data_IF_169318483733
#
_entry.id   IF_169318483733
#
_cell.length_a   1.000
_cell.length_b   1.000
_cell.length_c   1.000
_cell.angle_alpha   90.00
_cell.angle_beta   90.00
_cell.angle_gamma   90.00
#
_symmetry.space_group_name_H-M   'P 1'
#
loop_
_entity.id
_entity.type
_entity.pdbx_description
1 polymer ?
#
# COMPACT_ATOMS: atom_id res chain seq x y z
N UNK A 1 5.73 -8.06 74.19
CA UNK A 1 4.92 -8.06 72.70
C UNK A 1 3.88 -8.14 72.94
N UNK A 2 2.40 -7.00 73.19
CA UNK A 2 1.05 -7.84 73.44
C UNK A 2 0.34 -6.20 72.98
N UNK A 3 0.19 -5.31 72.54
CA UNK A 3 -0.48 -4.43 72.22
C UNK A 3 -1.41 -4.27 70.89
N UNK A 4 -1.09 -5.25 70.15
CA UNK A 4 -1.96 -5.30 69.12
C UNK A 4 -3.52 -5.80 68.94
N UNK A 5 -3.73 -6.45 69.79
CA UNK A 5 -4.71 -7.06 70.20
C UNK A 5 -6.41 -6.18 70.48
N UNK A 6 -6.22 -5.33 71.17
CA UNK A 6 -7.94 -4.78 71.68
C UNK A 6 -8.44 -4.06 70.38
N UNK A 7 -8.03 -3.29 69.01
CA UNK A 7 -8.41 -2.75 67.82
C UNK A 7 -8.81 -3.61 66.95
N UNK A 8 -8.58 -5.16 66.93
CA UNK A 8 -8.62 -5.88 65.54
C UNK A 8 -9.79 -6.58 65.64
N UNK A 9 -10.44 -6.50 66.60
CA UNK A 9 -12.14 -7.08 66.52
C UNK A 9 -13.14 -5.59 66.26
N UNK A 10 -12.73 -4.23 66.86
CA UNK A 10 -13.29 -3.40 65.75
C UNK A 10 -13.04 -2.98 64.40
N UNK A 11 -11.84 -3.39 63.92
CA UNK A 11 -11.29 -3.23 62.84
C UNK A 11 -12.05 -4.19 61.81
N UNK A 12 -12.49 -5.51 62.05
CA UNK A 12 -12.79 -6.71 61.52
C UNK A 12 -14.58 -6.52 61.65
N UNK A 13 -14.80 -5.70 62.75
CA UNK A 13 -16.72 -5.55 62.82
C UNK A 13 -16.87 -4.29 61.85
N UNK A 14 -15.95 -3.39 61.27
CA UNK A 14 -15.66 -2.04 60.61
C UNK A 14 -15.73 -3.19 58.95
N UNK A 15 -14.59 -3.85 58.55
CA UNK A 15 -14.38 -4.50 57.90
C UNK A 15 -15.70 -5.28 57.29
N UNK A 16 -16.25 -5.97 57.92
CA UNK A 16 -17.43 -6.75 57.95
C UNK A 16 -18.48 -6.07 57.01
N UNK A 17 -18.41 -5.03 58.02
CA UNK A 17 -19.94 -4.11 58.19
C UNK A 17 -19.76 -3.14 56.64
N UNK A 18 -18.87 -3.34 56.28
CA UNK A 18 -18.14 -2.61 55.20
C UNK A 18 -18.53 -3.57 53.94
N UNK A 19 -17.79 -4.89 54.13
CA UNK A 19 -17.96 -5.65 52.50
C UNK A 19 -19.26 -6.15 52.64
N UNK A 20 -20.38 -6.30 53.61
CA UNK A 20 -22.50 -6.12 53.17
C UNK A 20 -22.55 -5.10 52.59
N UNK A 21 -22.18 -3.97 52.54
CA UNK A 21 -22.33 -2.53 52.58
C UNK A 21 -22.22 -2.76 50.74
N UNK A 22 -21.01 -3.08 50.33
CA UNK A 22 -19.97 -3.42 49.07
C UNK A 22 -20.87 -4.54 48.11
N UNK A 23 -21.09 -5.77 49.10
CA UNK A 23 -21.94 -6.83 48.37
C UNK A 23 -23.13 -6.48 47.93
N UNK A 24 -24.09 -5.34 49.26
CA UNK A 24 -25.26 -5.08 48.70
C UNK A 24 -25.43 -4.06 47.64
N UNK A 25 -24.25 -3.56 46.88
CA UNK A 25 -24.06 -2.45 45.99
C UNK A 25 -23.61 -3.46 44.55
N UNK A 26 -22.60 -3.89 44.95
CA UNK A 26 -22.95 -5.10 43.71
C UNK A 26 -23.72 -5.76 43.06
N UNK A 27 -24.63 -6.61 43.73
CA UNK A 27 -25.84 -7.01 43.93
C UNK A 27 -26.75 -6.01 42.91
N UNK A 28 -27.18 -5.18 43.65
CA UNK A 28 -27.90 -4.22 42.82
C UNK A 28 -27.46 -3.37 41.56
N UNK A 29 -25.87 -3.25 41.50
CA UNK A 29 -25.55 -3.25 40.30
C UNK A 29 -25.36 -4.30 38.72
N UNK A 30 -25.50 -5.49 39.35
CA UNK A 30 -25.97 -6.80 38.94
C UNK A 30 -26.76 -6.95 38.31
N UNK A 31 -28.01 -6.38 39.07
CA UNK A 31 -29.53 -6.41 38.81
C UNK A 31 -29.11 -5.25 37.60
N UNK A 32 -29.80 -4.25 37.83
CA UNK A 32 -29.28 -2.95 36.91
C UNK A 32 -28.64 -3.48 35.44
N UNK A 33 -27.49 -4.11 35.43
CA UNK A 33 -26.76 -4.43 34.51
C UNK A 33 -27.43 -5.59 33.67
N UNK A 34 -28.34 -6.68 34.51
CA UNK A 34 -29.27 -7.86 33.70
C UNK A 34 -30.34 -7.01 33.01
N UNK A 35 -30.98 -6.09 33.61
CA UNK A 35 -32.46 -5.54 33.44
C UNK A 35 -31.87 -4.51 31.82
N UNK A 36 -30.46 -4.00 31.97
CA UNK A 36 -30.10 -2.92 30.70
C UNK A 36 -29.41 -4.38 29.17
N UNK A 37 -29.19 -5.43 30.03
CA UNK A 37 -29.18 -6.03 28.84
C UNK A 37 -30.53 -6.47 28.29
N UNK A 38 -30.98 -7.08 29.14
CA UNK A 38 -32.04 -8.00 28.49
C UNK A 38 -32.59 -6.65 26.94
N UNK A 39 -32.90 -5.30 27.59
CA UNK A 39 -33.18 -4.26 26.69
C UNK A 39 -32.63 -3.79 25.36
N UNK A 40 -31.23 -4.58 25.27
CA UNK A 40 -30.23 -3.94 24.23
C UNK A 40 -30.22 -5.02 23.00
N UNK A 41 -29.45 -4.81 22.23
CA UNK A 41 -29.74 -5.88 20.80
C UNK A 41 -28.65 -6.91 21.08
N UNK A 42 -28.31 -7.62 20.65
CA UNK A 42 -27.90 -9.41 21.06
C UNK A 42 -26.11 -9.21 20.94
N UNK A 43 -25.85 -8.12 19.73
CA UNK A 43 -24.77 -7.65 19.62
C UNK A 43 -24.43 -6.58 19.71
N UNK A 44 -23.15 -6.69 20.91
CA UNK A 44 -22.99 -5.22 21.05
C UNK A 44 -21.13 -5.38 20.90
N UNK A 45 -20.77 -4.09 19.66
CA UNK A 45 -19.41 -3.88 19.13
C UNK A 45 -19.05 -2.98 20.87
N UNK A 46 -17.99 -3.38 21.00
CA UNK A 46 -17.25 -2.54 21.76
C UNK A 46 -15.84 -1.50 21.04
N UNK A 47 -16.01 -0.49 21.64
CA UNK A 47 -15.38 0.62 21.24
C UNK A 47 -13.40 0.66 21.75
N UNK A 48 -12.90 1.19 21.11
CA UNK A 48 -11.42 0.97 21.71
C UNK A 48 -11.27 1.89 22.89
N UNK A 49 -11.98 2.65 23.54
CA UNK A 49 -12.27 3.57 24.54
C UNK A 49 -12.97 2.67 25.72
N UNK A 50 -13.69 1.38 25.74
CA UNK A 50 -14.20 0.84 26.69
C UNK A 50 -13.42 -0.72 26.53
N UNK A 51 -12.65 -1.08 25.33
CA UNK A 51 -11.61 -2.24 26.15
C UNK A 51 -10.81 -1.65 26.54
N UNK A 52 -10.28 -0.45 26.74
CA UNK A 52 -9.11 0.20 27.78
C UNK A 52 -9.92 -0.05 28.77
N UNK A 53 -10.78 0.74 29.11
CA UNK A 53 -11.55 0.47 30.66
C UNK A 53 -11.81 -1.20 31.36
N UNK A 54 -11.99 -1.35 30.43
CA UNK A 54 -12.28 -2.99 30.74
C UNK A 54 -11.19 -3.89 30.94
N UNK A 55 -9.88 -3.76 30.66
CA UNK A 55 -9.16 -3.82 30.68
C UNK A 55 -8.18 -3.24 31.88
N UNK A 56 -8.37 -2.16 32.41
CA UNK A 56 -8.17 -1.30 33.73
C UNK A 56 -8.41 -1.95 34.41
N UNK A 57 -9.82 -2.00 34.92
CA UNK A 57 -11.01 -3.09 36.29
C UNK A 57 -10.77 -4.62 35.66
N UNK A 58 -10.21 -5.24 34.91
CA UNK A 58 -10.61 -6.97 34.95
C UNK A 58 -9.04 -7.57 35.02
N UNK A 59 -7.62 -6.67 34.84
CA UNK A 59 -6.67 -7.41 34.84
C UNK A 59 -6.26 -7.55 35.96
N UNK A 60 -6.23 -6.25 37.37
CA UNK A 60 -6.10 -7.35 38.97
C UNK A 60 -7.11 -8.44 39.16
N UNK A 61 -8.18 -8.85 38.31
CA UNK A 61 -9.15 -9.90 39.05
C UNK A 61 -8.41 -11.31 38.22
N UNK A 62 -7.24 -11.58 37.58
CA UNK A 62 -6.34 -12.77 36.61
C UNK A 62 -7.51 -13.48 36.31
N UNK A 63 -7.72 -14.65 36.93
CA UNK A 63 -8.73 -16.06 36.33
C UNK A 63 -9.83 -16.23 36.94
N UNK A 64 -10.36 -14.87 37.94
CA UNK A 64 -11.49 -14.67 38.37
C UNK A 64 -12.15 -13.92 37.25
N UNK A 65 -11.25 -13.36 36.08
CA UNK A 65 -12.55 -12.68 35.20
C UNK A 65 -13.18 -13.49 34.54
N UNK A 66 -12.93 -15.12 34.11
CA UNK A 66 -14.05 -15.66 33.43
C UNK A 66 -14.95 -15.66 34.44
N UNK A 67 -15.56 -15.58 35.42
CA UNK A 67 -16.69 -15.37 35.86
C UNK A 67 -17.70 -14.37 36.06
N UNK A 68 -16.47 -13.13 35.50
CA UNK A 68 -17.23 -11.76 35.75
C UNK A 68 -17.26 -10.96 34.31
N UNK A 69 -16.92 -11.79 33.40
CA UNK A 69 -16.95 -11.05 32.05
C UNK A 69 -18.18 -11.49 31.46
N UNK A 70 -19.14 -10.63 30.88
CA UNK A 70 -20.66 -10.63 30.39
C UNK A 70 -21.04 -10.51 29.42
N UNK A 71 -20.28 -9.25 29.05
CA UNK A 71 -20.19 -8.64 27.59
C UNK A 71 -19.65 -8.96 26.37
N UNK A 72 -18.55 -9.97 27.20
CA UNK A 72 -17.28 -9.90 25.69
C UNK A 72 -17.06 -11.66 25.93
N UNK A 73 -16.72 -12.05 25.26
CA UNK A 73 -16.21 -13.30 25.54
C UNK A 73 -14.82 -13.28 26.22
N UNK A 74 -14.32 -14.15 27.42
CA UNK A 74 -13.09 -14.25 28.27
C UNK A 74 -11.98 -14.51 26.98
N UNK A 75 -12.40 -15.37 25.92
CA UNK A 75 -10.95 -14.83 24.95
C UNK A 75 -10.28 -13.78 24.17
N UNK A 76 -12.13 -12.94 24.31
CA UNK A 76 -11.18 -11.31 23.47
C UNK A 76 -10.97 -10.90 24.40
N UNK A 77 -11.46 -11.14 25.53
CA UNK A 77 -10.43 -9.83 26.80
C UNK A 77 -9.11 -10.51 26.80
N UNK A 78 -8.87 -11.42 27.00
CA UNK A 78 -7.28 -12.01 26.76
C UNK A 78 -6.48 -11.98 25.35
N UNK A 79 -7.06 -11.67 24.29
CA UNK A 79 -6.92 -11.33 22.93
C UNK A 79 -5.97 -9.82 23.28
N UNK A 80 -7.36 -8.82 23.81
CA UNK A 80 -6.91 -7.55 23.84
C UNK A 80 -5.66 -7.26 25.26
N UNK A 81 -5.47 -8.02 26.10
CA UNK A 81 -4.86 -8.20 26.98
C UNK A 81 -2.98 -8.63 26.28
N UNK A 82 -3.78 -9.54 24.99
CA UNK A 82 -1.92 -9.48 24.56
C UNK A 82 -1.84 -8.41 23.77
N UNK A 83 -2.61 -8.21 22.86
CA UNK A 83 -2.24 -6.99 22.00
C UNK A 83 -1.53 -6.02 22.97
N UNK A 84 -1.99 -5.15 23.77
CA UNK A 84 -2.13 -4.44 24.73
C UNK A 84 -0.55 -3.82 25.46
N UNK A 85 -0.28 -5.67 25.59
CA UNK A 85 1.15 -5.77 25.88
C UNK A 85 2.29 -5.92 24.43
N UNK A 86 1.89 -6.10 23.90
CA UNK A 86 2.90 -6.29 22.60
C UNK A 86 3.26 -4.70 21.94
N UNK A 87 2.49 -3.53 22.33
CA UNK A 87 2.49 -2.26 22.34
C UNK A 87 2.10 -1.94 20.81
N UNK A 88 1.82 -0.61 20.37
CA UNK A 88 1.52 -0.18 19.15
C UNK A 88 2.63 -1.06 18.41
N UNK A 89 2.04 -2.13 17.39
CA UNK A 89 3.08 -2.72 15.95
C UNK A 89 3.81 -1.25 15.16
N UNK A 90 4.95 -1.34 15.21
CA UNK A 90 6.11 -0.45 14.78
C UNK A 90 5.66 -0.64 13.42
N UNK A 91 5.31 0.79 12.67
CA UNK A 91 4.99 0.97 11.56
C UNK A 91 6.33 0.46 10.54
N UNK A 92 6.28 -0.95 9.63
CA UNK A 92 7.45 -1.19 9.27
C UNK A 92 8.22 0.32 7.96
N UNK A 93 9.20 0.28 8.71
CA UNK A 93 9.88 1.47 7.59
C UNK A 93 10.29 1.17 7.00
N UNK A 94 9.57 0.90 5.61
CA UNK A 94 9.69 0.48 4.27
C UNK A 94 9.92 1.74 3.61
N UNK A 95 11.76 2.05 3.65
CA UNK A 95 12.32 3.90 3.38
C UNK A 95 13.71 3.64 2.60
N UNK A 96 14.66 3.20 3.10
CA UNK A 96 15.77 2.75 2.51
C UNK A 96 15.87 2.66 0.87
N UNK A 97 15.45 1.20 0.49
CA UNK A 97 15.30 1.01 -1.18
C UNK A 97 15.02 1.65 -2.15
N UNK A 98 13.57 2.77 -1.46
CA UNK A 98 12.54 3.35 -2.37
C UNK A 98 13.56 4.57 -3.06
N UNK A 99 14.17 5.20 -2.00
CA UNK A 99 14.69 6.64 -1.67
C UNK A 99 15.67 6.38 -2.96
N UNK A 100 16.62 5.79 -3.09
CA UNK A 100 18.24 5.97 -4.08
C UNK A 100 17.26 5.26 -5.76
N UNK A 101 16.19 4.50 -5.68
CA UNK A 101 15.32 4.32 -6.88
C UNK A 101 14.46 5.56 -7.34
N UNK A 102 13.95 5.79 -6.36
CA UNK A 102 12.88 7.48 -6.61
C UNK A 102 14.12 8.81 -7.28
N UNK A 103 15.30 8.87 -6.51
CA UNK A 103 16.02 9.58 -6.97
C UNK A 103 16.48 9.39 -8.48
N UNK A 104 16.96 7.73 -8.67
CA UNK A 104 17.37 7.54 -10.16
C UNK A 104 15.97 7.80 -11.18
N UNK A 105 14.43 7.49 -10.66
CA UNK A 105 13.90 7.45 -11.86
C UNK A 105 13.77 9.28 -11.66
N UNK A 106 13.47 10.08 -10.68
CA UNK A 106 13.73 11.69 -11.30
C UNK A 106 14.48 11.77 -12.24
N UNK A 107 16.29 11.53 -11.91
CA UNK A 107 16.92 11.93 -12.33
C UNK A 107 17.06 11.73 -14.38
N UNK A 108 16.51 10.40 -14.57
CA UNK A 108 16.40 10.28 -15.76
C UNK A 108 14.95 10.55 -16.50
N UNK A 109 13.84 10.85 -15.52
CA UNK A 109 12.66 11.73 -16.09
C UNK A 109 13.31 13.54 -16.43
N UNK A 110 13.92 13.91 -15.94
CA UNK A 110 14.62 15.10 -15.66
C UNK A 110 15.66 15.27 -16.98
N UNK A 111 16.47 14.43 -17.04
CA UNK A 111 17.53 14.52 -18.33
C UNK A 111 16.77 14.05 -19.89
N UNK A 112 16.17 13.02 -19.97
CA UNK A 112 15.48 12.33 -20.68
C UNK A 112 14.24 13.26 -21.28
N UNK A 113 13.51 13.77 -20.64
CA UNK A 113 11.66 14.15 -20.86
C UNK A 113 11.31 12.52 -21.34
N UNK A 114 11.47 11.24 -20.79
CA UNK A 114 10.60 10.13 -21.16
C UNK A 114 9.55 9.71 -20.42
N UNK A 115 8.68 9.38 -20.98
CA UNK A 115 7.29 9.01 -20.69
C UNK A 115 7.65 7.81 -19.31
N UNK A 116 6.97 7.51 -18.24
CA UNK A 116 7.11 6.74 -17.80
C UNK A 116 6.88 5.33 -18.09
N UNK A 117 6.29 5.16 -19.54
CA UNK A 117 6.35 3.36 -19.71
C UNK A 117 7.92 2.64 -20.37
N UNK A 118 8.61 4.26 -20.89
CA UNK A 118 10.06 3.85 -21.30
C UNK A 118 11.14 4.30 -19.92
N UNK A 119 10.64 4.77 -19.28
CA UNK A 119 11.35 4.50 -18.08
C UNK A 119 11.22 3.07 -17.30
N UNK A 120 10.16 2.64 -17.19
CA UNK A 120 10.10 1.76 -16.92
C UNK A 120 10.69 0.54 -17.42
N UNK A 121 11.18 0.64 -18.71
CA UNK A 121 12.11 -0.42 -19.52
C UNK A 121 12.81 -0.31 -19.29
N UNK A 122 13.95 1.29 -19.15
CA UNK A 122 14.87 1.30 -19.09
C UNK A 122 15.65 0.78 -17.99
N UNK A 123 14.64 0.74 -16.62
CA UNK A 123 14.80 0.24 -15.23
C UNK A 123 15.16 -1.22 -15.13
N UNK A 124 14.28 -1.85 -15.91
CA UNK A 124 14.02 -3.28 -16.24
C UNK A 124 16.08 -3.63 -17.16
N UNK A 125 15.97 -2.80 -18.08
CA UNK A 125 17.17 -3.06 -18.66
C UNK A 125 18.20 -3.21 -17.60
N UNK A 126 18.50 -2.08 -16.52
CA UNK A 126 19.45 -2.28 -15.83
C UNK A 126 19.22 -2.70 -14.19
N UNK A 127 18.36 -4.30 -14.58
CA UNK A 127 18.33 -5.05 -13.54
C UNK A 127 17.22 -5.13 -12.87
N UNK A 128 16.27 -4.03 -12.78
CA UNK A 128 15.51 -3.48 -11.41
C UNK A 128 14.11 -3.85 -12.48
N UNK A 129 13.66 -5.20 -12.09
CA UNK A 129 12.08 -5.74 -12.18
C UNK A 129 10.88 -5.26 -11.34
N UNK A 130 11.42 -5.59 -9.88
CA UNK A 130 10.48 -5.24 -9.07
C UNK A 130 9.73 -3.69 -8.46
N UNK A 131 9.40 -3.20 -9.97
CA UNK A 131 8.91 -2.06 -10.06
C UNK A 131 7.41 -1.79 -10.81
N UNK A 132 6.17 -1.47 -10.81
CA UNK A 132 5.15 -0.98 -11.34
C UNK A 132 5.23 -0.21 -12.07
N UNK A 133 4.47 -0.01 -12.88
CA UNK A 133 4.49 1.19 -13.55
C UNK A 133 3.77 2.57 -13.32
N UNK A 134 2.44 1.88 -12.33
CA UNK A 134 1.91 2.74 -11.20
C UNK A 134 2.66 4.02 -10.07
N UNK A 135 3.98 2.67 -9.98
CA UNK A 135 4.62 3.18 -8.53
C UNK A 135 5.66 4.29 -9.10
N UNK A 136 6.10 4.22 -10.65
CA UNK A 136 6.95 5.23 -11.46
C UNK A 136 5.88 6.58 -11.71
N UNK A 137 4.70 6.26 -12.13
CA UNK A 137 3.42 7.47 -12.78
C UNK A 137 3.23 8.16 -11.11
N UNK A 138 3.23 7.59 -9.97
CA UNK A 138 3.43 8.47 -8.67
C UNK A 138 4.57 8.85 -8.10
N UNK A 139 5.06 8.73 -8.20
CA UNK A 139 6.65 9.02 -8.00
C UNK A 139 7.07 10.53 -8.78
N UNK A 140 6.83 10.94 -10.54
CA UNK A 140 7.43 11.27 -10.75
C UNK A 140 5.96 12.17 -10.59
N UNK A 141 4.25 12.40 -10.33
CA UNK A 141 3.68 13.04 -10.25
C UNK A 141 4.10 13.52 -8.96
N UNK A 142 4.23 13.20 -7.90
CA UNK A 142 4.41 13.68 -6.44
C UNK A 142 5.93 14.96 -6.58
N UNK A 143 6.66 14.33 -7.57
CA UNK A 143 7.69 15.48 -8.16
C UNK A 143 7.49 16.81 -9.18
N UNK A 144 5.93 16.65 -9.39
CA UNK A 144 5.33 17.59 -10.70
C UNK A 144 6.11 17.06 -11.82
N UNK A 145 6.42 16.65 -12.05
CA UNK A 145 7.18 16.44 -13.80
C UNK A 145 6.12 15.80 -14.14
N UNK A 146 5.95 16.03 -15.63
CA UNK A 146 4.93 15.30 -16.13
C UNK A 146 5.39 14.39 -17.59
N UNK A 147 5.17 13.42 -17.18
CA UNK A 147 6.29 12.31 -18.20
C UNK A 147 5.67 12.26 -19.60
N UNK A 148 5.97 13.22 -20.90
CA UNK A 148 6.22 12.47 -21.81
C UNK A 148 6.12 14.25 -22.39
N UNK A 149 7.16 14.49 -23.39
CA UNK A 149 7.19 15.52 -24.67
C UNK A 149 5.14 15.31 -25.32
N UNK A 150 4.50 16.31 -24.78
CA UNK A 150 3.19 16.35 -25.95
C UNK A 150 3.64 16.08 -27.26
N UNK A 151 2.78 14.85 -27.46
CA UNK A 151 3.02 14.50 -28.87
C UNK A 151 2.85 15.57 -29.26
N UNK A 152 3.85 15.97 -30.62
CA UNK A 152 4.37 17.31 -31.30
C UNK A 152 2.45 17.34 -31.72
N UNK A 153 1.99 18.46 -31.59
CA UNK A 153 0.83 18.25 -32.11
C UNK A 153 0.90 18.92 -33.84
N UNK A 154 2.40 18.09 -34.66
CA UNK A 154 2.47 18.13 -35.92
C UNK A 154 1.07 17.94 -36.71
N UNK A 155 0.58 18.65 -37.03
CA UNK A 155 -0.59 18.51 -38.42
C UNK A 155 -0.04 17.19 -39.02
N UNK A 156 -1.29 16.12 -39.82
CA UNK A 156 -0.99 15.35 -40.64
C UNK A 156 0.25 15.63 -41.42
N UNK A 157 -0.18 16.56 -42.29
CA UNK A 157 1.20 17.03 -42.56
C UNK A 157 2.29 17.65 -42.75
N UNK A 158 2.85 17.76 -41.49
CA UNK A 158 4.40 17.77 -40.70
C UNK A 158 4.44 16.69 -40.87
N UNK A 159 4.27 15.31 -40.43
CA UNK A 159 4.36 14.03 -40.47
C UNK A 159 4.27 13.48 -41.60
N UNK A 160 3.61 14.06 -42.50
CA UNK A 160 4.05 13.33 -44.21
C UNK A 160 5.12 13.67 -44.75
N UNK A 161 4.96 15.08 -44.17
CA UNK A 161 6.67 15.59 -44.93
C UNK A 161 7.75 14.88 -44.52
N UNK A 162 7.92 15.38 -42.99
CA UNK A 162 9.16 14.46 -42.44
C UNK A 162 9.74 12.60 -42.47
N UNK A 163 8.06 12.45 -42.93
CA UNK A 163 8.43 10.69 -43.24
C UNK A 163 8.13 10.36 -45.06
N UNK A 164 7.83 11.80 -45.95
CA UNK A 164 7.67 11.81 -47.26
C UNK A 164 8.95 10.43 -47.93
N UNK A 165 9.95 10.79 -47.28
CA UNK A 165 11.29 10.21 -48.33
C UNK A 165 11.52 8.65 -47.87
N UNK A 166 10.86 7.79 -46.78
CA UNK A 166 10.67 7.33 -46.40
C UNK A 166 9.49 5.77 -46.74
N UNK A 167 8.01 6.53 -47.15
CA UNK A 167 6.97 6.62 -46.86
C UNK A 167 6.82 5.87 -48.60
N UNK A 168 7.38 6.83 -49.13
CA UNK A 168 7.50 6.52 -50.70
C UNK A 168 8.06 4.90 -51.18
N UNK A 169 8.39 4.83 -50.59
CA UNK A 169 9.21 3.57 -50.50
C UNK A 169 8.36 2.21 -49.77
N UNK A 170 7.42 2.52 -49.10
CA UNK A 170 6.34 1.66 -48.28
C UNK A 170 5.15 1.31 -49.25
N UNK A 171 4.87 0.32 -50.22
CA UNK A 171 4.58 -0.06 -50.93
C UNK A 171 3.22 -0.21 -50.21
N UNK A 172 1.64 0.58 -50.45
CA UNK A 172 0.51 0.11 -49.53
C UNK A 172 -0.45 -0.92 -50.23
N UNK A 173 0.42 -2.39 -49.86
CA UNK A 173 -0.43 -3.19 -50.31
C UNK A 173 -1.82 -3.53 -49.71
N UNK A 174 -3.08 -3.45 -50.97
CA UNK A 174 -4.21 -3.55 -50.75
C UNK A 174 -4.69 -5.19 -50.64
N UNK A 175 -4.43 -6.21 -49.59
CA UNK A 175 -4.98 -6.86 -49.82
C UNK A 175 -6.34 -7.10 -49.46
N UNK A 176 -6.79 -7.51 -50.76
CA UNK A 176 -8.55 -7.51 -50.83
C UNK A 176 -8.90 -8.69 -49.66
N UNK A 177 -9.61 -8.43 -48.78
CA UNK A 177 -9.81 -9.47 -47.92
C UNK A 177 -11.22 -9.51 -48.61
N UNK A 178 -11.42 -10.33 -49.40
CA UNK A 178 -12.43 -11.70 -49.62
C UNK A 178 -12.20 -12.41 -48.47
N UNK A 179 -13.25 -12.44 -47.95
CA UNK A 179 -13.30 -14.06 -46.73
C UNK A 179 -13.60 -14.91 -47.74
N UNK A 180 -12.72 -16.07 -46.77
CA UNK A 180 -12.63 -17.32 -47.62
C UNK A 180 -12.77 -18.09 -46.57
N UNK A 181 -14.08 -19.41 -46.85
CA UNK A 181 -14.52 -20.23 -48.01
C UNK A 181 -13.15 -19.39 -48.98
N UNK A 182 -12.06 -20.78 -48.74
CA UNK A 182 -10.71 -20.76 -49.19
C UNK A 182 -9.89 -20.53 -48.93
N UNK A 183 -8.58 -20.25 -47.96
CA UNK A 183 -7.05 -20.78 -47.41
C UNK A 183 -6.54 -18.92 -47.03
N UNK A 184 -6.07 -18.79 -45.95
CA UNK A 184 -5.22 -17.67 -46.00
C UNK A 184 -3.92 -18.51 -45.43
N UNK A 185 -3.11 -18.52 -45.75
CA UNK A 185 -1.37 -19.03 -46.33
C UNK A 185 -0.97 -17.90 -45.11
N UNK A 186 -0.60 -18.26 -43.69
CA UNK A 186 0.49 -17.73 -43.52
C UNK A 186 1.43 -17.07 -44.46
N UNK A 187 2.17 -15.51 -43.63
CA UNK A 187 3.51 -15.56 -44.06
C UNK A 187 4.18 -15.56 -43.17
N UNK A 188 5.00 -16.33 -43.49
CA UNK A 188 6.54 -16.64 -43.36
C UNK A 188 7.66 -15.40 -43.61
N UNK A 189 8.05 -14.98 -42.70
CA UNK A 189 9.44 -13.77 -42.52
C UNK A 189 10.27 -14.54 -43.71
N UNK A 190 9.81 -13.92 -44.51
CA UNK A 190 11.89 -13.91 -45.17
C UNK A 190 12.67 -12.57 -44.54
N UNK A 191 13.76 -12.91 -44.18
CA UNK A 191 14.96 -12.14 -43.98
C UNK A 191 15.94 -11.89 -45.54
N UNK A 192 15.50 -11.20 -45.98
CA UNK A 192 16.34 -10.85 -47.49
C UNK A 192 17.84 -10.54 -46.74
N UNK A 193 18.69 -11.02 -46.96
CA UNK A 193 20.05 -10.75 -46.54
C UNK A 193 21.14 -9.37 -47.57
N UNK A 194 21.68 -8.70 -47.21
CA UNK A 194 23.06 -7.95 -48.17
C UNK A 194 22.40 -7.25 -49.48
N UNK A 195 23.52 -6.06 -49.64
CA UNK A 195 24.20 -5.30 -49.20
C UNK A 195 25.07 -4.46 -50.46
N UNK A 196 25.28 -3.49 -50.48
CA UNK A 196 25.94 -2.29 -51.27
C UNK A 196 25.53 -1.97 -52.56
N UNK A 197 25.15 -0.75 -52.41
CA UNK A 197 25.32 0.29 -53.69
C UNK A 197 26.64 1.78 -52.61
N UNK A 198 27.65 1.45 -53.14
CA UNK A 198 27.96 3.04 -52.55
C UNK A 198 28.13 4.49 -52.18
N UNK A 199 28.47 5.28 -51.67
CA UNK A 199 29.20 6.60 -52.21
C UNK A 199 28.38 7.57 -53.01
N UNK A 200 28.72 8.93 -52.02
CA UNK A 200 28.82 10.49 -52.38
C UNK A 200 27.84 11.50 -52.02
N UNK A 201 28.02 11.55 -50.42
CA UNK A 201 28.11 13.36 -50.10
C UNK A 201 28.16 14.18 -48.68
N UNK A 202 29.38 14.07 -48.59
CA UNK A 202 29.66 15.62 -48.17
C UNK A 202 28.68 16.03 -47.53
N UNK A 203 29.56 16.12 -45.64
CA UNK A 203 29.09 17.28 -45.17
C UNK A 203 27.96 18.37 -44.57
N UNK A 204 27.21 17.92 -43.54
CA UNK A 204 27.15 18.83 -42.12
C UNK A 204 26.88 18.25 -41.34
N UNK A 205 27.88 18.60 -40.01
CA UNK A 205 27.77 18.57 -38.41
C UNK A 205 29.14 19.15 -38.27
N UNK A 206 29.48 20.31 -37.78
CA UNK A 206 30.87 20.72 -37.32
C UNK A 206 30.11 20.32 -35.87
N UNK A 207 30.30 19.96 -35.02
CA UNK A 207 30.25 19.60 -33.39
C UNK A 207 31.91 19.41 -33.21
N UNK A 208 32.67 20.00 -32.27
CA UNK A 208 34.02 19.71 -31.43
C UNK A 208 33.93 18.66 -30.64
N UNK A 209 34.39 17.49 -30.49
CA UNK A 209 34.79 16.84 -29.45
C UNK A 209 36.24 17.25 -28.57
N UNK A 210 35.75 17.86 -27.50
CA UNK A 210 36.94 18.15 -26.62
C UNK A 210 36.92 17.42 -25.56
N UNK A 211 37.99 16.68 -25.96
CA UNK A 211 39.00 15.46 -24.70
C UNK A 211 40.39 16.75 -24.01
N UNK A 212 40.42 16.72 -22.69
CA UNK A 212 41.16 16.75 -21.86
C UNK A 212 40.76 17.16 -20.75
#
# INVERSE_FOLDING_TARGET
MSCVRPFHSLVTLLATATDIQLRRRIEFLKAENEILRARLPDEIHTRHAERVKLLKFGLPHGMAIEALVTIVSPSAFYRWRREASRGKARKRRTHGKSQLLRDLVIEVARSTGFGYSKILGELRRLGISRICRQTVKNMLKEEGIEPSPRRSSGTWGEFLKAHAETLWACDFFTKRASRPVVWSTSMCWFSCPCRLVKSSARSRLGIPIRSG
#
